data_IF_351988030921
#
_entry.id   IF_351988030921
#
_cell.length_a   1.000
_cell.length_b   1.000
_cell.length_c   1.000
_cell.angle_alpha   90.00
_cell.angle_beta   90.00
_cell.angle_gamma   90.00
#
_symmetry.space_group_name_H-M   'P 1'
#
loop_
_entity.id
_entity.type
_entity.pdbx_description
1 polymer ?
#
# COMPACT_ATOMS: atom_id res chain seq x y z
N UNK A 1 -0.06 -15.87 -10.08
CA UNK A 1 -1.23 -15.14 -9.28
C UNK A 1 -1.94 -16.51 -8.69
N UNK A 2 -2.87 -16.30 -8.00
CA UNK A 2 -3.75 -17.15 -7.39
C UNK A 2 -5.09 -16.82 -7.75
N UNK A 3 -6.20 -18.04 -8.05
CA UNK A 3 -7.19 -17.02 -8.26
C UNK A 3 -8.36 -17.93 -7.26
N UNK A 4 -9.33 -17.86 -7.18
CA UNK A 4 -10.68 -18.30 -6.62
C UNK A 4 -10.93 -18.56 -4.86
N UNK A 5 -10.48 -19.67 -4.87
CA UNK A 5 -10.50 -20.50 -2.81
C UNK A 5 -10.32 -19.74 -2.17
N UNK A 6 -9.34 -18.88 -2.34
CA UNK A 6 -9.13 -18.12 -1.21
C UNK A 6 -9.41 -16.39 -0.76
N UNK A 7 -10.12 -16.07 -2.31
CA UNK A 7 -10.74 -14.63 -1.74
C UNK A 7 -12.39 -14.22 -1.55
N UNK A 8 -12.63 -14.99 -1.56
CA UNK A 8 -13.84 -15.28 -1.08
C UNK A 8 -14.10 -14.47 -0.21
N UNK A 9 -15.28 -13.37 -0.42
CA UNK A 9 -15.94 -12.29 0.70
C UNK A 9 -15.20 -11.30 1.30
N UNK A 10 -13.55 -11.17 0.73
CA UNK A 10 -12.47 -10.22 0.79
C UNK A 10 -12.59 -9.16 0.25
N UNK A 11 -13.41 -8.84 -1.21
CA UNK A 11 -13.29 -8.06 -1.91
C UNK A 11 -12.22 -8.39 -3.28
N UNK A 12 -11.28 -9.21 -2.70
CA UNK A 12 -10.13 -9.77 -3.87
C UNK A 12 -10.11 -10.79 -4.37
N UNK A 13 -9.72 -10.87 -6.00
CA UNK A 13 -10.20 -11.57 -7.21
C UNK A 13 -8.99 -12.39 -7.14
N UNK A 14 -7.80 -12.18 -6.86
CA UNK A 14 -6.92 -12.82 -7.20
C UNK A 14 -5.11 -12.28 -5.61
N UNK A 15 -4.19 -13.12 -5.82
CA UNK A 15 -3.04 -12.76 -4.96
C UNK A 15 -1.67 -12.94 -5.64
N UNK A 16 -0.81 -12.26 -5.59
CA UNK A 16 1.16 -12.19 -5.76
C UNK A 16 1.10 -12.99 -4.96
N UNK A 17 2.57 -13.73 -5.65
CA UNK A 17 3.10 -14.10 -4.35
C UNK A 17 4.67 -14.46 -5.05
N UNK A 18 5.31 -14.91 -4.02
CA UNK A 18 7.33 -15.01 -4.77
C UNK A 18 7.56 -16.18 -4.55
N UNK A 19 8.10 -16.93 -5.11
CA UNK A 19 8.96 -17.96 -4.85
C UNK A 19 10.66 -17.79 -3.81
N UNK A 20 10.87 -18.48 -3.51
CA UNK A 20 12.57 -18.52 -2.67
C UNK A 20 13.37 -17.60 -3.36
N UNK A 21 13.38 -17.22 -4.43
CA UNK A 21 13.86 -16.66 -5.25
C UNK A 21 14.13 -14.75 -5.19
N UNK A 22 13.20 -14.55 -4.63
CA UNK A 22 12.07 -12.86 -4.45
C UNK A 22 12.04 -13.21 -2.81
N UNK A 23 13.13 -11.66 -2.75
CA UNK A 23 13.07 -11.65 -1.45
C UNK A 23 13.13 -10.01 -0.66
N UNK A 24 11.85 -10.35 0.22
CA UNK A 24 11.87 -8.89 0.99
C UNK A 24 13.16 -8.12 1.58
N UNK A 25 13.24 -7.37 2.43
CA UNK A 25 13.82 -6.54 2.66
C UNK A 25 14.64 -7.35 4.37
N UNK A 26 13.26 -7.71 4.94
CA UNK A 26 13.18 -7.95 6.03
C UNK A 26 14.03 -9.99 6.22
N UNK A 27 14.42 -10.12 4.97
CA UNK A 27 14.56 -11.92 4.65
C UNK A 27 16.46 -11.30 4.68
N UNK A 28 16.88 -10.12 4.72
CA UNK A 28 18.30 -10.11 4.67
C UNK A 28 18.77 -9.64 6.07
N UNK A 29 19.95 -10.25 6.57
CA UNK A 29 20.79 -10.24 7.45
C UNK A 29 21.25 -8.87 7.85
N UNK A 30 21.33 -7.74 6.47
CA UNK A 30 22.34 -6.79 6.46
C UNK A 30 21.04 -5.42 5.66
N UNK A 31 21.46 -4.46 6.19
CA UNK A 31 20.75 -3.24 5.71
C UNK A 31 20.35 -2.84 4.15
N UNK A 32 18.87 -3.17 3.96
CA UNK A 32 18.39 -3.31 2.49
C UNK A 32 19.02 -2.19 1.68
N UNK A 33 19.38 -1.06 2.43
CA UNK A 33 19.87 0.28 1.45
C UNK A 33 20.97 -0.56 0.71
N UNK A 34 21.90 -0.63 1.33
CA UNK A 34 23.12 -1.44 1.13
C UNK A 34 23.11 -2.68 -0.13
N UNK A 35 22.43 -3.05 0.37
CA UNK A 35 21.94 -4.35 -0.61
C UNK A 35 21.16 -3.09 -2.32
N UNK A 36 20.70 -2.15 -1.98
CA UNK A 36 20.23 -1.43 -3.17
C UNK A 36 21.56 -1.35 -4.33
N UNK A 37 22.64 -0.65 -3.28
CA UNK A 37 23.39 -0.38 -3.87
C UNK A 37 23.92 -1.17 -5.14
N UNK A 38 23.85 -2.57 -5.21
CA UNK A 38 24.08 -2.88 -6.44
C UNK A 38 23.18 -2.44 -7.67
N UNK A 39 22.27 -1.97 -7.56
CA UNK A 39 21.73 -0.95 -8.59
C UNK A 39 22.57 0.25 -9.19
N UNK A 40 23.79 0.81 -8.25
CA UNK A 40 24.26 2.19 -8.43
C UNK A 40 25.71 1.74 -8.91
N UNK A 41 26.36 0.00 -8.80
CA UNK A 41 27.61 -0.20 -8.84
C UNK A 41 28.40 0.37 -10.21
N UNK A 42 27.08 -0.15 -11.68
CA UNK A 42 27.67 0.32 -12.70
C UNK A 42 28.11 1.57 -13.50
N UNK A 43 27.29 2.57 -12.12
CA UNK A 43 27.44 4.07 -12.30
C UNK A 43 28.79 4.75 -11.85
N UNK A 44 28.89 3.70 -10.95
CA UNK A 44 30.56 3.95 -9.95
C UNK A 44 30.01 5.04 -8.44
N UNK A 45 28.89 5.80 -8.90
CA UNK A 45 27.98 6.53 -7.63
C UNK A 45 28.23 5.94 -6.30
N UNK A 46 28.87 6.13 -5.32
CA UNK A 46 29.07 5.84 -3.97
C UNK A 46 28.77 6.77 -2.99
N UNK A 47 27.95 8.19 -3.54
CA UNK A 47 27.84 9.64 -2.73
C UNK A 47 26.13 8.98 -2.50
N UNK A 48 26.09 8.14 -1.84
CA UNK A 48 24.52 7.56 -1.52
C UNK A 48 24.41 7.32 0.22
N UNK A 49 23.48 8.02 0.44
CA UNK A 49 23.01 7.91 1.96
C UNK A 49 21.70 7.33 2.40
N UNK A 50 21.44 6.89 3.10
CA UNK A 50 19.94 6.49 3.05
C UNK A 50 19.32 5.98 5.23
N UNK A 51 18.38 5.70 5.07
CA UNK A 51 18.01 5.03 6.25
C UNK A 51 17.08 3.54 5.89
N UNK A 52 17.11 2.56 6.90
CA UNK A 52 16.42 1.62 6.57
C UNK A 52 14.99 1.76 7.79
N UNK A 53 13.92 1.48 7.20
CA UNK A 53 12.44 2.05 8.28
C UNK A 53 11.98 0.71 8.56
N UNK A 54 11.75 0.39 9.72
CA UNK A 54 10.55 -1.26 9.69
C UNK A 54 9.41 -0.61 10.97
N UNK A 55 8.46 -0.83 10.51
CA UNK A 55 7.28 -0.62 11.41
C UNK A 55 6.09 -1.43 10.65
N UNK A 56 6.25 -2.78 10.46
CA UNK A 56 5.17 -3.65 9.83
C UNK A 56 4.58 -2.87 8.78
N UNK A 57 3.69 -2.59 8.48
CA UNK A 57 2.35 -1.88 6.86
C UNK A 57 3.44 -0.69 6.93
N UNK A 58 3.06 -0.03 8.01
CA UNK A 58 3.80 1.80 7.68
C UNK A 58 5.16 1.79 7.59
N UNK A 59 6.14 1.05 7.58
CA UNK A 59 7.55 1.16 7.22
C UNK A 59 7.88 2.44 6.24
N UNK A 60 6.94 2.17 4.54
CA UNK A 60 7.42 2.78 3.63
C UNK A 60 6.53 4.30 3.95
N UNK A 61 6.04 4.62 5.05
CA UNK A 61 5.47 5.56 5.09
C UNK A 61 5.95 6.62 6.00
N UNK A 62 6.94 5.67 6.94
CA UNK A 62 7.76 5.94 7.58
C UNK A 62 9.42 6.96 6.94
N UNK A 63 9.68 5.91 5.78
CA UNK A 63 10.44 6.42 4.95
C UNK A 63 10.33 7.51 3.97
N UNK A 64 8.85 7.45 3.55
CA UNK A 64 8.39 8.75 2.62
C UNK A 64 8.41 10.06 3.77
N UNK A 65 7.94 10.02 4.63
CA UNK A 65 8.16 10.55 5.43
C UNK A 65 9.40 11.44 5.69
N UNK A 66 10.77 10.65 6.02
CA UNK A 66 12.35 10.91 6.06
C UNK A 66 12.60 11.40 4.47
N UNK A 67 11.86 11.17 3.84
CA UNK A 67 12.74 11.42 2.63
C UNK A 67 12.03 12.97 2.35
N UNK A 68 10.36 13.19 2.42
CA UNK A 68 10.28 14.40 2.05
C UNK A 68 10.86 15.56 3.49
N UNK A 69 10.91 15.37 5.09
CA UNK A 69 11.64 16.05 5.59
C UNK A 69 13.26 16.14 5.05
N UNK A 70 13.56 15.31 4.65
CA UNK A 70 15.21 15.71 4.43
C UNK A 70 15.03 16.78 2.90
N UNK A 71 14.53 16.35 2.06
CA UNK A 71 14.31 17.70 0.57
C UNK A 71 13.92 18.89 1.22
N UNK A 72 13.01 18.85 2.18
CA UNK A 72 12.25 20.29 2.81
C UNK A 72 13.50 20.65 3.77
N UNK A 73 14.17 20.08 4.26
CA UNK A 73 15.54 20.76 5.19
C UNK A 73 16.41 21.46 5.05
N UNK A 74 17.18 22.31 5.45
CA UNK A 74 18.32 22.96 5.59
C UNK A 74 19.65 22.34 5.01
N UNK A 75 19.82 20.83 5.14
CA UNK A 75 20.43 19.99 4.94
C UNK A 75 20.55 19.34 3.43
N UNK A 76 19.35 19.69 2.62
CA UNK A 76 18.76 18.93 1.33
C UNK A 76 20.37 19.39 0.45
N UNK A 77 20.79 18.64 -0.46
CA UNK A 77 21.82 19.26 -1.30
C UNK A 77 21.53 19.25 -2.79
N UNK A 78 20.07 19.29 -2.90
CA UNK A 78 19.59 18.91 -4.40
C UNK A 78 19.29 17.52 -5.17
N UNK A 79 19.80 16.72 -4.77
CA UNK A 79 19.54 15.49 -4.83
C UNK A 79 18.03 14.81 -4.67
N UNK A 80 17.38 13.83 -5.49
CA UNK A 80 16.21 13.40 -5.64
C UNK A 80 16.80 12.04 -4.21
N UNK A 81 15.66 11.92 -3.60
CA UNK A 81 15.12 11.00 -2.39
C UNK A 81 14.82 9.52 -3.55
N UNK A 82 15.23 8.64 -2.91
CA UNK A 82 14.27 7.15 -3.94
C UNK A 82 13.79 6.49 -2.12
N UNK A 83 12.36 6.32 -2.38
CA UNK A 83 12.19 5.57 -1.11
C UNK A 83 11.27 3.90 -2.18
N UNK A 84 12.02 3.51 -1.79
CA UNK A 84 11.49 1.90 -1.97
C UNK A 84 10.89 1.09 -0.50
N UNK A 85 9.64 0.24 -1.15
CA UNK A 85 8.53 -0.02 -0.10
C UNK A 85 8.56 -1.40 -0.53
N UNK A 86 8.91 -2.50 -0.22
CA UNK A 86 8.34 -3.93 -0.58
C UNK A 86 8.42 -4.65 0.40
N UNK A 87 7.43 -5.71 0.36
CA UNK A 87 6.95 -6.84 1.23
C UNK A 87 6.14 -8.17 0.51
N UNK A 88 6.46 -9.21 1.46
CA UNK A 88 5.79 -10.29 0.97
C UNK A 88 4.90 -11.05 2.05
N UNK A 89 3.54 -11.01 1.77
CA UNK A 89 2.48 -11.04 2.94
C UNK A 89 2.34 -12.56 2.73
N UNK A 90 3.00 -13.74 4.06
CA UNK A 90 2.71 -14.61 3.56
C UNK A 90 1.88 -15.12 5.32
N UNK A 91 0.87 -16.21 5.33
CA UNK A 91 0.33 -16.65 6.37
C UNK A 91 0.56 -18.02 6.99
N UNK A 92 0.34 -18.52 8.08
CA UNK A 92 0.74 -19.99 8.29
C UNK A 92 -0.33 -20.02 8.34
N UNK A 93 -1.79 -19.42 9.36
CA UNK A 93 -3.18 -19.83 9.56
C UNK A 93 -3.64 -19.85 8.15
N UNK A 94 -4.44 -21.10 8.16
CA UNK A 94 -5.24 -20.89 6.76
C UNK A 94 -6.76 -20.08 6.74
N UNK A 95 -7.19 -19.33 7.76
CA UNK A 95 -8.27 -18.01 7.66
C UNK A 95 -7.32 -16.84 7.63
N UNK A 96 -6.04 -16.40 7.72
CA UNK A 96 -5.68 -15.73 6.71
C UNK A 96 -4.72 -15.83 5.46
N UNK A 97 -4.37 -16.99 5.41
CA UNK A 97 -4.00 -16.81 3.97
C UNK A 97 -4.59 -16.05 2.55
N UNK A 98 -5.75 -16.18 2.66
CA UNK A 98 -6.28 -15.31 1.56
C UNK A 98 -6.40 -14.33 1.78
N UNK A 99 -5.29 -13.16 3.05
CA UNK A 99 -5.06 -11.74 3.20
C UNK A 99 -3.48 -11.78 1.98
N UNK A 100 -3.41 -12.30 1.71
CA UNK A 100 -1.43 -12.67 1.58
C UNK A 100 -1.27 -12.19 0.07
N UNK A 101 -0.03 -11.36 -0.51
CA UNK A 101 0.29 -10.27 -1.22
C UNK A 101 1.86 -10.85 -1.67
N UNK A 102 1.50 -10.34 -2.23
CA UNK A 102 3.69 -9.58 -2.56
C UNK A 102 3.59 -8.11 -3.78
N UNK A 103 4.62 -7.56 -3.42
CA UNK A 103 4.88 -5.80 -4.13
C UNK A 103 5.57 -5.20 -3.95
N UNK A 104 5.94 -4.12 -4.68
CA UNK A 104 7.20 -3.35 -4.01
C UNK A 104 6.44 -2.39 -5.10
N UNK A 105 6.74 -0.95 -4.50
CA UNK A 105 6.79 0.30 -4.84
C UNK A 105 7.93 1.32 -5.00
N UNK A 106 8.36 1.69 -5.91
CA UNK A 106 9.48 2.82 -5.67
C UNK A 106 8.81 4.26 -5.82
N UNK A 107 9.28 5.46 -5.17
CA UNK A 107 8.98 6.50 -5.13
C UNK A 107 9.90 7.34 -5.08
N UNK A 108 10.20 8.56 -6.29
CA UNK A 108 11.08 9.54 -6.48
C UNK A 108 10.75 10.47 -5.84
N UNK A 109 11.38 11.22 -4.80
CA UNK A 109 10.33 12.32 -3.94
C UNK A 109 11.79 13.76 -4.14
N UNK A 110 11.35 14.67 -4.78
CA UNK A 110 12.06 15.56 -4.88
C UNK A 110 11.22 17.01 -5.18
N UNK A 111 11.95 18.01 -5.51
CA UNK A 111 11.09 19.48 -6.27
C UNK A 111 9.78 19.11 -7.40
N UNK A 112 9.34 20.09 -7.35
CA UNK A 112 8.45 20.22 -8.91
C UNK A 112 7.70 18.72 -8.98
N UNK A 113 7.51 17.73 -7.89
CA UNK A 113 6.78 16.80 -8.26
C UNK A 113 5.28 17.00 -8.44
N UNK A 114 4.62 16.16 -9.44
CA UNK A 114 3.02 16.06 -10.24
C UNK A 114 2.18 15.31 -8.93
N UNK A 115 2.88 15.54 -7.83
CA UNK A 115 2.13 15.17 -6.49
C UNK A 115 2.34 15.88 -5.20
N UNK A 116 1.97 16.43 -4.99
CA UNK A 116 2.73 17.46 -3.53
C UNK A 116 1.86 17.60 -2.03
N UNK A 117 2.34 17.24 -1.00
CA UNK A 117 1.95 17.18 0.32
C UNK A 117 1.13 18.41 0.04
N UNK A 118 -0.20 18.50 0.65
CA UNK A 118 -1.10 19.05 2.07
C UNK A 118 -0.17 19.88 2.63
N UNK A 119 0.48 21.33 3.05
CA UNK A 119 1.11 21.20 4.48
C UNK A 119 0.18 21.67 5.26
N UNK A 120 0.55 21.06 5.93
CA UNK A 120 0.27 21.02 7.88
C UNK A 120 -1.01 20.01 8.04
N UNK A 121 -1.21 19.20 6.85
CA UNK A 121 -3.15 18.23 6.59
C UNK A 121 -2.00 17.02 6.67
N UNK A 122 -0.92 16.37 7.99
CA UNK A 122 -0.91 15.36 8.10
C UNK A 122 -1.33 15.23 9.87
N UNK A 123 -1.68 14.09 10.26
CA UNK A 123 -2.09 13.75 10.83
C UNK A 123 -1.76 12.00 11.61
N UNK A 124 -1.33 11.65 13.07
CA UNK A 124 -0.83 10.31 13.10
C UNK A 124 -1.66 9.86 14.60
N UNK A 125 -1.30 8.38 14.56
CA UNK A 125 -2.36 8.13 15.50
C UNK A 125 -1.32 6.86 15.96
N UNK A 126 -0.52 6.36 16.90
CA UNK A 126 -0.05 5.15 17.72
C UNK A 126 -0.14 5.01 18.97
N UNK A 127 -0.15 3.36 19.17
CA UNK A 127 -0.69 3.29 20.25
C UNK A 127 -0.01 1.83 20.48
N UNK A 128 1.05 1.07 21.44
CA UNK A 128 1.62 -0.01 21.92
C UNK A 128 0.46 -1.00 21.66
N UNK A 129 0.17 -2.46 20.54
CA UNK A 129 -0.54 -3.36 21.03
C UNK A 129 0.01 -5.06 20.23
N UNK A 130 -0.22 -6.00 20.50
CA UNK A 130 0.43 -7.28 20.37
C UNK A 130 -0.85 -7.95 19.10
N UNK A 131 -1.05 -6.87 18.08
CA UNK A 131 -2.63 -7.04 16.97
C UNK A 131 -1.91 -8.64 16.26
N UNK A 132 -0.41 -7.82 15.50
CA UNK A 132 0.70 -8.68 14.87
C UNK A 132 2.18 -8.42 14.48
N UNK A 133 2.45 -9.68 14.86
CA UNK A 133 4.08 -9.74 15.10
C UNK A 133 4.42 -10.56 14.67
N UNK A 134 6.02 -10.59 14.56
CA UNK A 134 6.91 -11.71 14.20
C UNK A 134 7.71 -12.23 15.60
N UNK A 135 7.00 -12.88 16.63
CA UNK A 135 8.01 -13.50 17.55
C UNK A 135 9.09 -14.07 17.63
N UNK A 136 8.93 -14.79 16.47
CA UNK A 136 9.79 -16.42 16.25
C UNK A 136 10.90 -16.17 14.80
N UNK A 137 11.89 -15.67 15.04
CA UNK A 137 12.59 -14.64 14.22
C UNK A 137 13.22 -16.31 12.87
N UNK A 138 13.15 -17.50 13.79
CA UNK A 138 13.71 -18.82 12.71
C UNK A 138 12.10 -19.11 11.66
N UNK A 139 11.28 -18.53 11.79
CA UNK A 139 10.02 -18.35 10.78
C UNK A 139 10.08 -17.45 10.36
N UNK A 140 9.47 -17.15 8.54
CA UNK A 140 9.05 -16.47 7.96
C UNK A 140 7.32 -15.47 8.68
N UNK A 141 6.63 -16.64 9.00
CA UNK A 141 5.23 -16.16 9.62
C UNK A 141 5.35 -15.63 10.75
N UNK A 142 4.07 -14.62 10.27
CA UNK A 142 3.92 -13.44 11.79
C UNK A 142 2.83 -14.58 12.83
N UNK A 143 2.66 -13.67 14.07
CA UNK A 143 1.43 -14.23 14.95
C UNK A 143 0.52 -13.66 14.37
N UNK A 144 -0.72 -13.60 14.41
CA UNK A 144 -2.19 -12.56 14.16
C UNK A 144 -2.77 -13.04 14.82
N UNK A 145 -3.77 -12.08 15.65
CA UNK A 145 -4.82 -11.47 16.57
C UNK A 145 -5.81 -11.38 15.39
N UNK A 146 -6.65 -11.78 14.55
CA UNK A 146 -6.94 -11.24 13.47
C UNK A 146 -8.23 -10.22 13.84
N UNK A 147 -9.01 -10.87 15.00
CA UNK A 147 -10.11 -9.52 15.75
C UNK A 147 -9.47 -8.36 16.64
N UNK A 148 -8.51 -8.76 17.16
CA UNK A 148 -7.71 -7.46 17.34
C UNK A 148 -7.44 -6.48 16.43
N UNK A 149 -6.33 -7.11 15.34
CA UNK A 149 -5.91 -6.50 14.50
C UNK A 149 -7.18 -5.48 13.99
N UNK A 150 -8.55 -5.91 13.55
CA UNK A 150 -9.62 -5.32 13.00
C UNK A 150 -9.73 -3.82 14.04
N UNK A 151 -10.13 -4.27 15.07
CA UNK A 151 -10.36 -3.51 16.14
C UNK A 151 -8.87 -1.96 16.35
N UNK A 152 -8.03 -2.72 15.95
CA UNK A 152 -6.89 -2.12 16.08
C UNK A 152 -6.74 -0.57 14.76
N UNK A 153 -7.08 -1.17 13.68
CA UNK A 153 -7.37 -0.61 12.45
C UNK A 153 -8.37 0.32 12.38
N UNK A 154 -9.06 -0.09 13.26
CA UNK A 154 -10.46 0.61 12.83
C UNK A 154 -10.13 2.07 14.55
N UNK A 155 -9.62 2.01 15.27
CA UNK A 155 -9.27 2.60 16.40
C UNK A 155 -8.51 3.56 15.54
N UNK A 156 -7.22 3.04 14.63
CA UNK A 156 -6.28 4.33 14.09
C UNK A 156 -6.94 4.95 13.21
N UNK A 157 -7.90 4.37 12.54
CA UNK A 157 -8.76 5.01 11.40
C UNK A 157 -9.41 6.43 12.25
N UNK A 158 -9.93 6.25 13.36
CA UNK A 158 -10.68 6.63 14.24
C UNK A 158 -9.38 8.11 14.81
N UNK A 159 -8.28 7.80 15.32
CA UNK A 159 -7.85 8.45 16.08
C UNK A 159 -7.53 9.61 15.12
N UNK A 160 -6.85 8.81 13.78
CA UNK A 160 -5.65 9.71 12.83
C UNK A 160 -6.72 10.85 12.11
N UNK A 161 -8.19 10.30 11.43
CA UNK A 161 -9.60 11.41 11.32
C UNK A 161 -9.50 12.36 12.35
N UNK A 162 -9.32 12.15 13.77
CA UNK A 162 -10.31 13.08 14.50
C UNK A 162 -8.73 14.09 14.28
N UNK A 163 -7.44 13.48 14.82
CA UNK A 163 -6.12 13.96 14.52
C UNK A 163 -6.28 15.24 13.55
N UNK A 164 -6.62 14.86 12.45
CA UNK A 164 -6.97 15.16 10.95
C UNK A 164 -7.57 16.15 10.75
N UNK A 165 -9.04 16.29 11.47
CA UNK A 165 -10.13 18.06 11.59
C UNK A 165 -9.53 18.41 12.20
N UNK A 166 -8.95 18.21 13.73
CA UNK A 166 -8.35 19.44 14.38
C UNK A 166 -7.02 19.93 13.87
N UNK A 167 -6.07 19.23 12.90
CA UNK A 167 -5.53 20.02 12.30
C UNK A 167 -6.13 20.94 11.12
N UNK A 168 -7.07 20.47 10.01
CA UNK A 168 -7.77 21.53 9.11
C UNK A 168 -8.30 22.21 9.75
N UNK A 169 -8.70 22.45 10.70
CA UNK A 169 -9.44 23.16 11.65
C UNK A 169 -8.47 24.75 11.73
N UNK A 170 -7.03 24.57 12.35
CA UNK A 170 -5.85 25.38 12.70
C UNK A 170 -5.33 26.09 11.40
N UNK A 171 -5.61 25.63 10.26
CA UNK A 171 -4.70 25.90 8.70
C UNK A 171 -5.07 27.01 8.29
N UNK A 172 -5.07 28.30 8.36
CA UNK A 172 -5.41 29.40 8.00
C UNK A 172 -5.49 29.17 6.12
N UNK A 173 -5.94 29.64 5.45
CA UNK A 173 -6.32 29.58 4.05
C UNK A 173 -5.36 30.58 3.97
N UNK A 174 -4.20 30.28 2.79
CA UNK A 174 -3.33 30.70 2.07
C UNK A 174 -3.50 31.98 1.45
N UNK A 175 -4.78 32.43 1.16
CA UNK A 175 -5.51 33.74 0.67
C UNK A 175 -6.44 34.55 1.98
N UNK A 176 -5.94 34.67 3.13
CA UNK A 176 -6.19 35.64 4.23
C UNK A 176 -8.04 35.36 4.29
N UNK A 177 -8.90 34.88 3.33
CA UNK A 177 -10.14 34.57 3.70
C UNK A 177 -10.47 33.45 4.89
N UNK A 178 -10.49 33.59 6.04
CA UNK A 178 -11.15 33.10 6.43
C UNK A 178 -12.10 32.27 6.31
N UNK A 179 -12.10 30.87 6.14
CA UNK A 179 -12.77 30.21 5.77
C UNK A 179 -13.90 30.31 6.48
N UNK A 180 -15.57 30.61 5.98
CA UNK A 180 -16.18 31.00 6.76
C UNK A 180 -16.79 29.57 7.77
N UNK A 181 -16.78 29.75 8.60
CA UNK A 181 -17.30 28.47 9.62
C UNK A 181 -18.47 27.99 9.46
N UNK A 182 -18.87 28.07 8.51
CA UNK A 182 -20.36 26.83 7.83
C UNK A 182 -19.77 26.36 7.03
N UNK A 183 -18.90 25.46 6.43
CA UNK A 183 -18.94 24.74 5.79
C UNK A 183 -19.86 23.46 6.66
N UNK A 184 -20.98 23.46 6.28
CA UNK A 184 -21.97 22.59 6.17
C UNK A 184 -21.83 21.17 5.53
N UNK A 185 -20.68 20.49 4.81
CA UNK A 185 -19.81 19.55 4.12
C UNK A 185 -19.16 18.56 5.18
N UNK A 186 -19.52 17.94 5.01
CA UNK A 186 -18.91 16.44 5.81
C UNK A 186 -16.73 16.36 5.37
N UNK A 187 -16.25 16.83 6.46
CA UNK A 187 -14.62 16.30 6.41
C UNK A 187 -14.16 15.34 5.28
N UNK A 188 -14.86 14.31 4.86
CA UNK A 188 -14.82 13.17 3.89
C UNK A 188 -14.71 13.62 2.30
N UNK A 189 -15.44 14.22 2.74
CA UNK A 189 -15.82 15.18 1.12
C UNK A 189 -14.82 16.36 0.86
N UNK A 190 -13.95 16.50 1.71
CA UNK A 190 -12.59 17.43 1.15
C UNK A 190 -11.65 16.36 -0.07
N UNK A 191 -11.82 15.03 0.20
CA UNK A 191 -10.78 14.31 -0.32
C UNK A 191 -11.92 13.76 -1.77
N UNK A 192 -11.37 14.13 -3.43
CA UNK A 192 -12.17 13.52 -4.05
C UNK A 192 -11.57 12.26 -4.58
N UNK A 193 -10.10 11.83 -4.05
CA UNK A 193 -10.41 10.12 -3.99
C UNK A 193 -9.56 9.43 -2.23
N UNK A 194 -9.55 8.33 -2.20
CA UNK A 194 -8.88 7.73 -1.10
C UNK A 194 -8.21 6.79 -0.84
N UNK A 195 -6.97 6.38 -1.09
CA UNK A 195 -6.03 5.21 -0.92
C UNK A 195 -6.11 5.17 0.61
N UNK A 196 -6.13 3.52 1.07
CA UNK A 196 -5.76 3.11 2.23
C UNK A 196 -4.83 1.76 2.26
N UNK A 197 -4.09 1.66 3.62
CA UNK A 197 -3.43 0.67 3.33
C UNK A 197 -4.81 -0.20 3.55
N UNK A 198 -4.45 -1.61 2.77
CA UNK A 198 -5.57 -2.64 2.55
C UNK A 198 -4.86 -4.24 2.82
N UNK A 199 -5.56 -4.30 3.67
CA UNK A 199 -4.91 -5.99 4.18
C UNK A 199 -6.26 -6.40 3.52
N UNK A 200 -7.38 -6.33 3.09
CA UNK A 200 -8.02 -6.79 1.96
C UNK A 200 -8.85 -5.55 1.60
N UNK A 201 -9.40 -5.68 1.13
CA UNK A 201 -10.15 -4.30 -0.12
C UNK A 201 -12.05 -4.34 1.43
N UNK A 202 -12.09 -5.70 1.45
CA UNK A 202 -13.82 -5.41 2.59
C UNK A 202 -13.00 -4.44 3.63
N UNK A 203 -12.00 -4.68 4.24
CA UNK A 203 -11.73 -3.65 5.94
C UNK A 203 -11.81 -2.36 5.07
N UNK A 204 -11.14 -1.97 4.13
CA UNK A 204 -10.99 -0.89 3.24
C UNK A 204 -12.31 -0.20 3.17
N UNK A 205 -13.67 -0.72 2.49
CA UNK A 205 -14.93 -0.49 2.37
C UNK A 205 -15.30 -0.11 3.84
N UNK A 206 -15.07 -0.82 5.09
CA UNK A 206 -15.60 -0.69 6.66
C UNK A 206 -14.53 0.63 6.60
N UNK A 207 -13.69 0.95 6.66
CA UNK A 207 -12.81 2.15 7.24
C UNK A 207 -13.19 3.65 6.26
N UNK A 208 -13.53 3.40 5.12
CA UNK A 208 -14.52 4.62 4.54
C UNK A 208 -15.98 4.93 5.27
N UNK A 209 -16.55 3.69 5.46
CA UNK A 209 -17.79 3.95 6.17
C UNK A 209 -17.80 4.45 7.78
N UNK A 210 -16.79 4.04 8.23
CA UNK A 210 -16.32 4.63 9.30
C UNK A 210 -15.84 5.75 9.45
N UNK A 211 -14.87 6.60 8.49
CA UNK A 211 -15.13 7.86 8.28
C UNK A 211 -15.91 8.72 8.61
N UNK A 212 -17.02 7.95 7.77
CA UNK A 212 -18.62 8.91 7.15
C UNK A 212 -19.35 8.82 8.59
N UNK A 213 -19.18 8.01 9.39
CA UNK A 213 -19.55 7.27 11.02
C UNK A 213 -19.45 8.51 11.82
N UNK A 214 -17.80 8.81 11.94
CA UNK A 214 -16.87 9.63 12.54
C UNK A 214 -17.72 11.14 12.11
N UNK A 215 -17.83 11.41 10.76
CA UNK A 215 -18.49 12.90 10.06
C UNK A 215 -20.00 13.07 10.94
N UNK A 216 -21.01 12.07 10.97
CA UNK A 216 -22.16 11.62 11.04
C UNK A 216 -21.79 11.97 13.00
N UNK A 217 -21.22 12.20 13.77
CA UNK A 217 -20.96 12.96 14.89
C UNK A 217 -20.66 14.39 15.01
N UNK A 218 -19.82 14.36 13.96
CA UNK A 218 -18.88 15.99 14.07
C UNK A 218 -19.93 16.84 13.33
N UNK A 219 -20.93 16.61 12.06
CA UNK A 219 -21.34 17.04 11.34
C UNK A 219 -22.88 16.57 11.32
N UNK A 220 -24.00 16.42 12.67
CA UNK A 220 -24.91 15.93 12.27
C UNK A 220 -25.89 16.65 11.29
N UNK A 221 -25.51 17.53 11.55
CA UNK A 221 -26.66 18.83 10.49
C UNK A 221 -26.37 18.66 8.67
N UNK A 222 -25.21 17.71 8.72
CA UNK A 222 -25.28 16.99 7.29
C UNK A 222 -26.38 17.12 6.26
N UNK A 223 -26.56 17.45 5.31
CA UNK A 223 -27.75 16.79 4.58
C UNK A 223 -27.93 15.48 4.04
N UNK A 224 -26.84 15.50 4.19
CA UNK A 224 -26.07 13.65 3.63
C UNK A 224 -26.99 12.52 5.41
N UNK A 225 -26.76 13.04 5.96
CA UNK A 225 -27.08 12.22 7.77
C UNK A 225 -28.62 12.16 7.60
N UNK A 226 -28.88 14.52 7.45
CA UNK A 226 -30.45 13.85 7.64
C UNK A 226 -31.36 13.35 6.94
N UNK A 227 -31.08 12.75 5.82
CA UNK A 227 -31.76 12.42 4.97
C UNK A 227 -31.29 10.74 4.67
N UNK A 228 -30.51 10.32 4.75
CA UNK A 228 -29.71 9.28 5.00
C UNK A 228 -29.72 8.17 6.04
N UNK A 229 -29.68 8.94 7.10
CA UNK A 229 -29.69 7.93 8.61
C UNK A 229 -31.30 7.23 8.27
N UNK A 230 -31.51 6.02 9.18
CA UNK A 230 -32.70 5.36 9.54
C UNK A 230 -33.26 6.65 10.92
N UNK A 231 -34.26 6.52 10.88
CA UNK A 231 -34.83 7.66 12.15
C UNK A 231 -34.21 6.60 13.31
N UNK A 232 -34.55 5.23 13.49
CA UNK A 232 -33.73 4.30 14.61
C UNK A 232 -32.92 3.94 14.43
N UNK A 233 -31.03 4.95 14.97
CA UNK A 233 -30.20 4.52 14.53
C UNK A 233 -29.31 4.23 15.80
N UNK A 234 -28.89 3.17 15.89
CA UNK A 234 -28.67 2.42 17.21
C UNK A 234 -27.61 3.49 18.21
N UNK A 235 -28.69 4.10 19.42
CA UNK A 235 -27.53 4.00 20.53
C UNK A 235 -26.48 3.35 20.81
N UNK A 236 -25.15 3.32 20.19
CA UNK A 236 -23.94 2.85 20.58
C UNK A 236 -22.77 4.05 21.23
N UNK A 237 -22.18 3.46 22.44
CA UNK A 237 -21.29 3.89 22.63
C UNK A 237 -20.03 3.89 21.63
N UNK A 238 -19.90 4.90 21.78
CA UNK A 238 -18.29 5.44 20.66
C UNK A 238 -17.35 3.92 20.24
N UNK A 239 -16.59 3.76 21.54
CA UNK A 239 -15.51 2.72 21.02
C UNK A 239 -16.15 1.10 21.18
N UNK A 240 -17.31 1.34 21.29
CA UNK A 240 -18.05 -0.13 21.43
C UNK A 240 -18.61 -0.33 19.51
N UNK A 241 -19.13 0.82 19.11
CA UNK A 241 -19.33 1.02 17.21
C UNK A 241 -18.34 1.03 16.27
N UNK A 242 -17.57 0.20 16.75
CA UNK A 242 -16.16 0.26 16.31
C UNK A 242 -16.48 -1.67 15.65
N UNK A 243 -16.86 -2.43 16.49
CA UNK A 243 -17.45 -3.53 16.30
C UNK A 243 -18.81 -3.87 16.24
N UNK A 244 -19.86 -3.09 16.51
CA UNK A 244 -21.47 -2.97 16.00
C UNK A 244 -21.16 -3.32 14.48
N UNK A 245 -22.29 -4.57 14.39
CA UNK A 245 -22.68 -4.55 13.05
C UNK A 245 -23.58 -3.70 12.04
N UNK A 246 -24.78 -3.66 13.34
CA UNK A 246 -25.74 -2.80 12.79
C UNK A 246 -25.07 -1.66 11.89
N UNK A 247 -24.15 -0.68 13.10
CA UNK A 247 -23.80 0.50 13.10
C UNK A 247 -22.68 0.43 11.42
N UNK A 248 -22.18 -0.65 11.65
CA UNK A 248 -21.28 -1.48 10.22
C UNK A 248 -22.03 -0.94 8.92
N UNK A 249 -23.12 -1.86 9.21
CA UNK A 249 -23.83 -1.93 8.34
C UNK A 249 -24.70 -0.53 7.65
N UNK A 250 -25.27 0.10 8.25
CA UNK A 250 -25.99 1.29 7.66
C UNK A 250 -24.96 2.22 7.57
N UNK A 251 -23.71 2.38 8.01
CA UNK A 251 -22.58 3.35 7.20
C UNK A 251 -21.85 2.43 5.76
N UNK A 252 -22.19 1.68 6.08
CA UNK A 252 -21.28 1.04 4.66
C UNK A 252 -22.44 1.20 3.40
N UNK A 253 -23.90 1.11 3.74
CA UNK A 253 -24.93 1.56 2.74
C UNK A 253 -24.76 2.73 2.70
N UNK A 254 -25.12 3.79 3.30
CA UNK A 254 -24.74 5.14 3.05
C UNK A 254 -23.54 5.35 2.28
N UNK A 255 -22.64 5.09 2.64
CA UNK A 255 -21.12 5.57 1.93
C UNK A 255 -21.30 4.73 0.80
N UNK A 256 -22.45 4.06 0.36
CA UNK A 256 -21.62 2.98 -1.34
C UNK A 256 -21.72 3.49 -2.58
N UNK A 257 -22.30 4.91 -2.33
CA UNK A 257 -22.23 5.66 -3.63
C UNK A 257 -20.73 6.80 -3.66
N UNK A 258 -20.56 7.08 -2.53
CA UNK A 258 -19.43 8.05 -2.93
C UNK A 258 -18.00 6.51 -2.41
N UNK A 259 -18.11 5.78 -1.64
CA UNK A 259 -17.21 4.38 -1.83
C UNK A 259 -16.75 4.16 -3.25
N UNK A 260 -18.18 3.83 -4.19
CA UNK A 260 -17.96 3.90 -5.53
C UNK A 260 -16.77 4.80 -6.21
N UNK A 261 -16.98 5.98 -5.93
CA UNK A 261 -16.36 7.47 -6.72
C UNK A 261 -15.00 7.67 -5.97
N UNK A 262 -15.10 7.58 -4.98
CA UNK A 262 -13.64 7.87 -4.36
C UNK A 262 -12.73 7.14 -3.94
N UNK A 263 -13.24 5.55 -3.79
CA UNK A 263 -11.79 4.97 -2.92
C UNK A 263 -12.12 3.60 -4.09
N UNK A 264 -13.17 2.89 -4.65
CA UNK A 264 -13.11 1.52 -5.82
C UNK A 264 -11.84 2.41 -6.64
N UNK A 265 -11.86 3.17 -7.49
CA UNK A 265 -10.44 3.65 -8.21
C UNK A 265 -9.10 2.96 -7.29
N UNK A 266 -8.84 3.27 -6.04
CA UNK A 266 -7.83 2.90 -5.30
C UNK A 266 -7.94 1.07 -5.34
N UNK A 267 -8.77 0.64 -5.36
CA UNK A 267 -8.66 -1.16 -5.08
C UNK A 267 -7.97 -2.04 -6.33
N UNK A 268 -7.57 -1.35 -7.41
CA UNK A 268 -7.33 -2.01 -8.48
C UNK A 268 -5.94 -3.10 -8.29
N UNK A 269 -4.77 -2.44 -7.82
CA UNK A 269 -3.71 -3.70 -7.10
C UNK A 269 -4.15 -4.40 -6.13
N UNK A 270 -5.00 -3.50 -5.14
CA UNK A 270 -5.47 -4.43 -3.68
C UNK A 270 -5.93 -5.92 -4.47
N UNK A 271 -7.19 -5.57 -4.99
CA UNK A 271 -7.87 -6.81 -5.80
C UNK A 271 -7.07 -7.80 -6.67
N UNK A 272 -6.01 -6.95 -7.16
CA UNK A 272 -5.28 -8.29 -7.83
C UNK A 272 -4.34 -8.80 -7.13
N UNK A 273 -3.93 -8.15 -5.99
CA UNK A 273 -2.27 -8.52 -5.53
C UNK A 273 -2.39 -8.97 -4.40
N UNK A 274 -3.78 -8.55 -3.38
CA UNK A 274 -3.40 -9.42 -2.09
C UNK A 274 -2.52 -8.21 -1.26
N UNK A 275 -2.64 -8.00 -0.04
CA UNK A 275 -1.45 -7.48 0.70
C UNK A 275 -0.21 -7.52 0.77
N UNK A 276 0.26 -6.09 0.38
CA UNK A 276 1.34 -5.85 0.07
C UNK A 276 2.11 -4.97 1.25
N UNK A 277 1.76 -5.34 2.79
CA UNK A 277 2.21 -4.47 3.61
C UNK A 277 2.66 -3.19 3.40
N UNK A 278 3.61 -3.29 3.45
CA UNK A 278 4.03 -1.52 3.75
C UNK A 278 4.23 -1.03 2.45
N UNK A 279 3.72 -1.73 1.22
CA UNK A 279 3.86 -1.29 -0.39
C UNK A 279 2.60 -0.75 -0.31
N UNK A 280 1.64 -1.54 0.50
CA UNK A 280 -0.15 -1.44 0.35
C UNK A 280 -0.60 -0.13 -0.48
N UNK A 281 -0.74 0.58 1.25
CA UNK A 281 -1.24 2.17 0.46
C UNK A 281 -0.84 2.86 -0.81
N UNK A 282 0.44 2.94 -1.13
CA UNK A 282 1.28 3.32 -2.46
C UNK A 282 1.00 2.89 -3.68
N UNK A 283 0.55 1.43 -3.30
CA UNK A 283 -0.57 0.34 -4.47
C UNK A 283 -1.55 1.21 -4.96
N UNK A 284 -2.11 1.28 -3.57
CA UNK A 284 -3.67 2.01 -3.77
C UNK A 284 -3.86 3.22 -4.24
N UNK A 285 -2.64 3.96 -4.04
CA UNK A 285 -2.24 5.23 -4.80
C UNK A 285 -2.19 5.27 -6.17
N UNK A 286 -1.27 4.27 -6.78
CA UNK A 286 -0.93 3.67 -8.00
C UNK A 286 -2.03 3.43 -9.09
N UNK A 287 -3.02 2.86 -7.87
CA UNK A 287 -4.56 2.24 -8.77
C UNK A 287 -5.25 3.83 -9.01
N UNK A 288 -5.12 4.41 -8.01
CA UNK A 288 -5.96 5.58 -8.62
C UNK A 288 -4.93 6.42 -10.07
N UNK A 289 -4.25 6.48 -9.47
CA UNK A 289 -3.38 7.06 -11.09
C UNK A 289 -3.31 6.45 -11.64
N UNK A 290 -3.81 5.26 -12.09
CA UNK A 290 -3.51 4.41 -13.31
C UNK A 290 -5.49 4.05 -13.52
N UNK A 291 -6.13 4.30 -12.81
CA UNK A 291 -7.54 4.06 -13.30
C UNK A 291 -8.13 5.41 -13.67
N UNK A 292 -8.03 6.82 -12.60
CA UNK A 292 -8.78 7.99 -13.09
C UNK A 292 -7.54 8.42 -14.56
N UNK A 293 -8.10 9.21 -15.46
CA UNK A 293 -7.75 10.15 -16.77
C UNK A 293 -6.84 11.08 -16.00
N UNK A 294 -5.64 11.50 -16.29
CA UNK A 294 -4.65 12.04 -15.46
C UNK A 294 -4.89 13.63 -15.64
N UNK A 295 -6.38 14.44 -16.74
CA UNK A 295 -7.01 15.41 -16.68
C UNK A 295 -7.80 15.79 -15.56
N UNK A 296 -8.52 14.56 -15.45
CA UNK A 296 -9.78 14.56 -14.56
C UNK A 296 -9.06 14.40 -13.09
N UNK A 297 -8.01 13.71 -12.85
CA UNK A 297 -6.87 14.08 -11.59
C UNK A 297 -5.92 15.00 -11.60
N UNK A 298 -6.07 16.39 -12.30
CA UNK A 298 -5.32 17.33 -12.03
C UNK A 298 -6.66 18.24 -11.08
N UNK A 299 -5.80 18.87 -9.90
CA UNK A 299 -6.17 19.36 -9.17
C UNK A 299 -7.08 18.82 -8.03
N UNK A 300 -7.06 17.83 -8.42
CA UNK A 300 -7.34 16.76 -7.38
C UNK A 300 -6.94 16.46 -5.94
N UNK A 301 -7.78 16.26 -5.02
CA UNK A 301 -7.12 15.93 -3.34
C UNK A 301 -7.14 14.81 -3.04
N UNK A 302 -5.96 13.90 -2.66
CA UNK A 302 -6.22 12.21 -2.67
C UNK A 302 -5.59 12.08 -1.05
N UNK A 303 -6.34 11.94 -0.45
CA UNK A 303 -6.02 11.29 1.06
C UNK A 303 -5.71 9.94 0.99
N UNK A 304 -4.81 9.86 1.82
CA UNK A 304 -4.07 8.43 2.52
C UNK A 304 -4.28 8.01 3.39
N UNK A 305 -4.42 7.00 4.18
CA UNK A 305 -4.61 6.17 5.30
C UNK A 305 -3.53 4.85 5.07
N UNK A 306 -2.66 5.13 5.88
CA UNK A 306 -1.18 4.20 5.82
C UNK A 306 -1.26 3.83 7.30
N UNK A 307 -1.18 2.13 7.67
CA UNK A 307 -1.62 1.89 8.88
C UNK A 307 -0.60 0.59 8.80
N UNK A 308 0.38 0.33 10.16
CA UNK A 308 0.86 -0.67 10.76
C UNK A 308 0.91 -1.23 11.88
N UNK A 309 0.42 -2.46 12.24
CA UNK A 309 0.40 -3.14 13.32
C UNK A 309 1.39 -2.69 14.85
N UNK A 310 1.18 -3.02 15.46
CA UNK A 310 1.88 -2.74 17.04
C UNK A 310 1.75 -1.56 17.70
N UNK A 311 1.23 -0.38 17.21
CA UNK A 311 0.43 0.02 15.99
C UNK A 311 1.23 1.37 15.58
N UNK A 312 1.44 1.63 14.26
CA UNK A 312 1.66 3.41 13.79
C UNK A 312 0.41 3.31 12.56
N UNK A 313 0.17 4.72 12.43
CA UNK A 313 -0.69 5.17 11.54
C UNK A 313 -1.15 6.81 10.81
N UNK A 314 -1.03 6.81 9.84
CA UNK A 314 -1.09 8.50 9.29
C UNK A 314 -2.30 8.50 8.64
N UNK A 315 -3.19 9.35 8.84
CA UNK A 315 -3.51 10.39 7.37
C UNK A 315 -3.45 11.48 6.55
N UNK A 316 -2.81 11.35 5.59
CA UNK A 316 -2.43 12.93 4.94
C UNK A 316 -2.62 12.93 4.28
N UNK A 317 -2.78 13.81 2.91
CA UNK A 317 -3.26 14.08 1.28
C UNK A 317 -2.22 14.70 0.96
N UNK A 318 -2.50 14.39 -0.30
CA UNK A 318 -1.79 14.93 -1.74
C UNK A 318 -2.43 15.83 -3.04
N UNK A 319 -2.02 16.94 -3.12
CA UNK A 319 -2.62 17.37 -4.37
C UNK A 319 -2.11 17.29 -5.92
N UNK A 320 -3.04 16.27 -6.85
CA UNK A 320 -2.46 16.28 -8.04
C UNK A 320 -1.99 17.82 -8.43
N UNK A 321 -0.90 18.12 -8.62
CA UNK A 321 -0.80 19.66 -9.41
C UNK A 321 0.00 19.57 -10.78
N UNK A 322 0.50 18.52 -10.86
CA UNK A 322 0.84 18.45 -12.62
C UNK A 322 0.08 17.08 -12.72
N UNK A 323 0.85 16.93 -14.44
CA UNK A 323 0.26 16.02 -14.92
C UNK A 323 0.90 14.30 -14.57
N UNK A 324 0.29 13.33 -14.58
CA UNK A 324 0.31 11.88 -14.08
C UNK A 324 0.72 11.24 -15.48
N UNK A 325 0.58 11.54 -16.39
CA UNK A 325 0.55 10.58 -17.67
C UNK A 325 1.99 10.09 -18.05
N UNK A 326 3.13 10.50 -17.56
CA UNK A 326 4.12 10.00 -17.55
C UNK A 326 4.40 9.14 -16.51
N UNK A 327 3.87 9.29 -15.26
CA UNK A 327 3.84 8.18 -14.17
C UNK A 327 3.01 7.00 -14.52
N UNK A 328 1.45 7.07 -15.11
CA UNK A 328 0.96 5.84 -15.92
C UNK A 328 1.53 5.38 -17.07
N UNK A 329 2.41 6.10 -17.92
CA UNK A 329 3.53 5.36 -19.06
C UNK A 329 4.28 4.70 -18.59
N UNK A 330 5.32 4.96 -17.21
CA UNK A 330 6.09 4.12 -16.57
C UNK A 330 6.13 2.99 -15.85
N UNK A 331 4.76 3.32 -15.20
CA UNK A 331 4.13 2.27 -14.25
C UNK A 331 3.68 1.30 -15.29
N UNK A 332 2.83 0.88 -16.08
CA UNK A 332 2.21 0.32 -17.56
C UNK A 332 1.72 -0.98 -16.36
N UNK A 333 0.45 -0.02 -15.19
CA UNK A 333 0.11 -1.45 -14.60
C UNK A 333 -0.59 -2.16 -15.17
N UNK A 334 -1.74 -1.52 -15.90
CA UNK A 334 -2.70 -2.99 -16.49
C UNK A 334 -2.08 -3.93 -17.50
N UNK A 335 -0.98 -3.29 -18.36
CA UNK A 335 -0.51 -4.68 -19.01
C UNK A 335 0.17 -5.38 -17.88
N UNK A 336 0.91 -4.82 -16.96
CA UNK A 336 1.96 -5.48 -16.20
C UNK A 336 0.79 -6.38 -15.18
N UNK A 337 -0.40 -6.04 -14.92
CA UNK A 337 -1.09 -6.95 -13.90
C UNK A 337 -1.81 -8.21 -14.72
N UNK A 338 -1.91 -7.95 -16.35
CA UNK A 338 -2.54 -8.82 -17.30
C UNK A 338 -1.37 -9.71 -17.80
N UNK A 339 0.12 -9.20 -17.83
CA UNK A 339 0.64 -10.37 -18.41
C UNK A 339 0.94 -11.32 -16.93
N UNK A 340 0.14 -11.37 -15.84
CA UNK A 340 0.99 -12.06 -14.78
C UNK A 340 0.38 -13.65 -15.43
N UNK A 341 0.70 -14.85 -14.99
CA UNK A 341 0.66 -16.48 -15.15
C UNK A 341 -0.24 -16.61 -13.83
N UNK A 342 -1.71 -16.67 -14.20
CA UNK A 342 -2.80 -17.56 -13.17
C UNK A 342 -2.35 -18.78 -13.02
N UNK A 343 -2.30 -19.14 -11.64
CA UNK A 343 -1.43 -20.64 -11.36
C UNK A 343 -3.07 -21.04 -10.56
N UNK A 344 -2.76 -22.57 -9.91
CA UNK A 344 -3.99 -23.60 -9.22
C UNK A 344 -3.18 -22.80 -7.62
N UNK A 345 -4.70 -22.52 -6.49
CA UNK A 345 -4.11 -22.85 -5.16
C UNK A 345 -2.93 -23.35 -4.78
N UNK A 346 -2.89 -24.87 -4.88
CA UNK A 346 -2.10 -26.32 -4.89
C UNK A 346 -0.29 -25.36 -5.23
N UNK A 347 -0.94 -24.73 -6.42
CA UNK A 347 1.31 -23.97 -6.21
C UNK A 347 1.70 -23.03 -5.86
N UNK A 348 0.66 -22.33 -5.33
CA UNK A 348 0.66 -21.75 -3.97
C UNK A 348 0.92 -22.38 -2.65
N UNK A 349 0.54 -22.99 -2.20
CA UNK A 349 1.14 -24.36 -0.93
C UNK A 349 2.32 -24.75 -1.28
N UNK A 350 2.64 -25.04 -2.78
CA UNK A 350 3.50 -25.58 -2.71
C UNK A 350 4.67 -24.47 -3.21
N UNK A 351 4.67 -23.47 -3.03
CA UNK A 351 5.75 -22.22 -3.04
C UNK A 351 6.02 -21.72 -1.63
N UNK A 352 4.55 -21.78 -0.75
CA UNK A 352 4.86 -21.70 0.87
C UNK A 352 5.88 -22.51 1.57
N UNK A 353 5.25 -23.97 1.20
CA UNK A 353 6.52 -25.24 1.28
C UNK A 353 7.86 -24.85 0.94
N UNK A 354 8.72 -23.99 -0.21
CA UNK A 354 9.32 -24.20 -0.67
C UNK A 354 10.61 -23.20 -0.19
N UNK A 355 9.24 -21.70 0.24
CA UNK A 355 10.23 -20.70 1.24
C UNK A 355 10.65 -20.93 2.47
N UNK A 356 9.34 -21.90 2.74
CA UNK A 356 9.89 -22.41 4.45
C UNK A 356 10.68 -23.00 4.04
N UNK A 357 11.45 -23.64 3.91
CA UNK A 357 13.03 -24.68 3.40
C UNK A 357 14.01 -23.86 3.23
N UNK A 358 13.74 -22.69 2.35
CA UNK A 358 14.28 -22.03 1.87
C UNK A 358 15.07 -20.68 3.40
N UNK A 359 13.64 -20.28 4.05
CA UNK A 359 14.37 -19.59 5.00
C UNK A 359 15.10 -19.68 6.09
N UNK A 360 16.46 -19.01 5.85
CA UNK A 360 17.64 -18.85 6.90
C UNK A 360 18.60 -19.72 6.15
N UNK A 361 18.19 -20.45 5.29
CA UNK A 361 19.41 -21.60 4.50
C UNK A 361 20.86 -21.03 4.46
N UNK A 362 22.04 -21.75 4.67
CA UNK A 362 23.34 -21.45 4.31
C UNK A 362 23.32 -22.85 3.31
N UNK A 363 24.59 -22.38 2.14
CA UNK A 363 25.08 -22.90 1.38
C UNK A 363 23.84 -23.54 0.35
N UNK A 364 22.78 -22.43 0.00
CA UNK A 364 21.71 -22.86 -0.58
C UNK A 364 21.48 -22.26 -1.96
N UNK A 365 20.95 -23.18 -2.92
CA UNK A 365 20.53 -22.66 -4.59
C UNK A 365 19.22 -23.11 -4.09
N UNK A 366 18.35 -21.44 -4.48
CA UNK A 366 16.75 -21.39 -4.78
C UNK A 366 16.40 -21.98 -5.27
N UNK A 367 15.23 -23.04 -5.49
CA UNK A 367 14.60 -23.71 -6.35
C UNK A 367 13.77 -23.28 -7.38
N UNK A 368 13.25 -22.34 -7.01
CA UNK A 368 12.39 -21.53 -8.01
C UNK A 368 12.77 -21.40 -9.11
N UNK A 369 11.90 -21.28 -10.36
CA UNK A 369 12.23 -21.09 -12.23
C UNK A 369 12.79 -19.82 -12.48
N UNK A 370 13.68 -19.43 -12.93
CA UNK A 370 14.20 -18.63 -13.59
C UNK A 370 13.45 -18.23 -14.77
N UNK A 371 13.70 -19.39 -15.43
CA UNK A 371 12.48 -19.13 -16.89
C UNK A 371 11.20 -18.25 -16.39
N UNK A 372 10.17 -18.34 -15.66
CA UNK A 372 9.69 -17.57 -15.19
C UNK A 372 9.48 -16.13 -14.41
N UNK A 373 10.32 -15.64 -14.34
CA UNK A 373 11.38 -14.73 -14.12
C UNK A 373 10.88 -13.66 -15.73
N UNK A 374 10.95 -12.22 -15.47
CA UNK A 374 10.87 -11.53 -16.80
C UNK A 374 12.33 -10.98 -16.59
N UNK A 375 12.62 -11.23 -17.88
CA UNK A 375 13.99 -10.36 -18.63
C UNK A 375 14.00 -8.73 -17.72
N UNK A 376 15.45 -8.89 -16.95
CA UNK A 376 16.19 -7.58 -16.17
C UNK A 376 15.66 -7.55 -14.69
N UNK A 377 15.07 -8.78 -14.16
CA UNK A 377 14.65 -8.88 -12.99
C UNK A 377 15.90 -9.44 -12.48
N UNK A 378 16.44 -8.73 -10.97
CA UNK A 378 16.90 -9.39 -10.11
C UNK A 378 16.53 -10.32 -9.41
N UNK A 379 17.48 -11.55 -9.40
CA UNK A 379 16.66 -12.88 -8.23
C UNK A 379 18.12 -13.15 -7.12
N UNK A 380 17.84 -13.72 -6.16
CA UNK A 380 18.93 -14.52 -5.54
C UNK A 380 19.41 -15.89 -6.00
N UNK A 381 20.92 -15.72 -6.44
CA UNK A 381 21.19 -16.74 -7.08
C UNK A 381 21.85 -17.68 -6.31
N UNK A 382 22.33 -17.48 -5.23
CA UNK A 382 22.78 -18.43 -4.15
C UNK A 382 22.85 -17.85 -2.37
N UNK A 383 23.00 -18.52 -1.70
CA UNK A 383 23.60 -18.27 -0.52
C UNK A 383 24.53 -18.96 0.05
N UNK A 384 25.66 -18.43 0.71
CA UNK A 384 26.64 -19.35 1.14
C UNK A 384 26.66 -19.77 2.48
N UNK A 385 28.29 -20.36 2.83
CA UNK A 385 27.80 -20.92 4.28
C UNK A 385 27.91 -19.51 5.41
N UNK A 386 28.22 -18.57 5.04
CA UNK A 386 28.36 -17.10 6.05
C UNK A 386 27.00 -16.49 5.65
N UNK A 387 25.69 -16.88 4.97
CA UNK A 387 24.43 -16.59 4.56
C UNK A 387 25.24 -14.89 3.72
N UNK A 388 25.85 -15.20 2.82
CA UNK A 388 25.98 -14.17 2.04
C UNK A 388 25.30 -14.12 0.80
N UNK A 389 24.40 -13.39 0.57
CA UNK A 389 23.37 -13.85 -0.96
C UNK A 389 24.43 -12.88 -2.14
N UNK A 390 24.17 -13.66 -3.33
CA UNK A 390 24.78 -13.36 -4.75
C UNK A 390 23.36 -13.47 -5.28
N UNK A 391 23.33 -12.28 -6.12
CA UNK A 391 22.31 -11.99 -6.95
C UNK A 391 22.72 -12.18 -8.89
N UNK A 392 21.54 -12.29 -9.29
CA UNK A 392 22.09 -12.40 -10.71
C UNK A 392 21.08 -11.31 -11.88
N UNK A 393 21.16 -10.84 -12.66
CA UNK A 393 19.60 -10.51 -13.28
C UNK A 393 19.73 -11.80 -14.45
N UNK A 394 17.90 -11.99 -14.99
CA UNK A 394 17.57 -12.46 -16.16
C UNK A 394 18.02 -11.39 -17.15
N UNK A 395 18.53 -12.33 -18.09
CA UNK A 395 18.69 -12.35 -19.08
C UNK A 395 17.77 -12.08 -20.08
N UNK A 396 17.79 -11.78 -20.94
CA UNK A 396 16.78 -11.66 -22.26
C UNK A 396 16.02 -13.10 -22.67
N UNK A 397 14.59 -13.29 -22.89
CA UNK A 397 14.50 -14.50 -23.12
C UNK A 397 15.12 -14.63 -24.57
N UNK A 398 15.96 -15.99 -24.91
CA UNK A 398 16.22 -16.61 -26.18
C UNK A 398 14.84 -16.11 -27.33
N UNK A 399 14.64 -15.96 -28.42
CA UNK A 399 13.44 -15.77 -29.38
C UNK A 399 13.41 -17.12 -29.85
N UNK A 400 11.76 -17.24 -29.14
CA UNK A 400 11.79 -18.84 -29.46
C UNK A 400 11.41 -18.96 -31.00
N UNK A 401 12.12 -19.80 -31.62
CA UNK A 401 12.18 -20.37 -32.74
C UNK A 401 10.60 -20.06 -33.69
N UNK A 402 9.60 -19.83 -33.43
CA UNK A 402 8.31 -19.44 -34.30
C UNK A 402 7.85 -17.95 -34.26
N UNK A 403 8.68 -17.43 -35.28
CA UNK A 403 7.88 -16.75 -35.94
C UNK A 403 8.71 -16.73 -37.72
N UNK A 404 8.37 -17.19 -38.32
CA UNK A 404 8.78 -16.80 -39.60
C UNK A 404 7.67 -16.35 -40.30
N UNK A 405 8.02 -15.53 -41.31
CA UNK A 405 6.98 -14.91 -42.78
C UNK A 405 6.33 -13.62 -42.24
N UNK A 406 6.36 -12.68 -42.00
CA UNK A 406 5.23 -11.59 -42.34
C UNK A 406 6.37 -10.31 -42.18
N UNK A 407 6.59 -9.55 -43.46
CA UNK A 407 7.28 -8.48 -43.60
C UNK A 407 6.37 -7.64 -43.21
N UNK A 408 6.72 -6.26 -42.51
CA UNK A 408 6.61 -5.13 -42.60
C UNK A 408 7.28 -4.06 -42.95
N UNK A 409 7.39 -3.57 -44.11
CA UNK A 409 8.15 -1.90 -44.24
C UNK A 409 7.67 -1.48 -43.78
N UNK A 410 8.37 -0.45 -43.67
CA UNK A 410 7.90 1.03 -43.36
C UNK A 410 7.88 1.83 -42.52
N UNK A 411 8.93 2.37 -42.06
CA UNK A 411 8.78 3.95 -41.14
C UNK A 411 8.79 3.93 -39.95
#
# INVERSE_FOLDING_TARGET
MVAGKYTIGLGQTKMSFCDDREESPLDKSKSCKTVLMQLFESSGNTNIEGADTFNACYGGTNALFNAVNWVESSSWDGRDALVVAGDIALYKEAAAKPTGGAGCVAMLIGPDAPLVFDVGKRASFMRHAYDFYKADMSSEYPLVDGLLSIKCYLEAVDGCYKAYQAKVATVVPENGNTANGNSASALVDEFDYMAFHAPNCKLVAKSYARLVYNDSISHPESSMFITGLPAEAPDVEYEASRMDKTVESIFMKLSKKRFAERVQPSLLVPTMCGNMYTASVYSSLISIICSVPAAQLRGKRIGLFSYGSGLASSLFSLRVVGDTGKMVNILDLHRRLDARKVVAPETYDSMCKMRERAFQKKNYVPEGDIDELAAGTYYLKYVDEKFRRTYAVKGPSEPSDEISAGQVNGW
#
